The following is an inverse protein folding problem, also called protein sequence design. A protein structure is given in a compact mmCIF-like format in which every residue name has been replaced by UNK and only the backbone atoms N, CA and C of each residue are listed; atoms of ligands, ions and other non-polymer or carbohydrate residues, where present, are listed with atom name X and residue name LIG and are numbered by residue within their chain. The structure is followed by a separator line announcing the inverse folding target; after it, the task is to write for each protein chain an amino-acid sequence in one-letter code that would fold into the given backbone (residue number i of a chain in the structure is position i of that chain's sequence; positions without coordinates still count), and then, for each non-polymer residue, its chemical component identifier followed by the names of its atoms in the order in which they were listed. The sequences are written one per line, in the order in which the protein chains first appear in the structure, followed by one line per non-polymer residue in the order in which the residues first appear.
data_IF_806520877101
#
_entry.id   IF_806520877101
#
_cell.length_a   1.000
_cell.length_b   1.000
_cell.length_c   1.000
_cell.angle_alpha   90.00
_cell.angle_beta   90.00
_cell.angle_gamma   90.00
#
_symmetry.space_group_name_H-M   'P 1'
#
loop_
_entity.id
_entity.type
_entity.pdbx_description
1 polymer ?
#
# COMPACT_ATOMS: atom_id res chain seq x y z
N UNK A 1 43.61 0.65 25.05
CA UNK A 1 43.98 2.59 25.56
C UNK A 1 45.19 2.69 24.58
N UNK A 2 44.87 3.34 23.47
CA UNK A 2 46.17 4.14 22.65
C UNK A 2 46.54 5.45 23.76
N UNK A 3 47.81 5.43 24.39
CA UNK A 3 48.61 6.50 24.87
C UNK A 3 48.75 7.40 24.03
N UNK A 4 48.28 8.67 24.43
CA UNK A 4 49.02 9.73 23.66
C UNK A 4 50.06 10.01 23.52
N UNK A 5 51.25 10.16 22.31
CA UNK A 5 52.12 10.47 21.80
C UNK A 5 52.61 11.67 21.28
N UNK A 6 53.07 12.41 21.34
CA UNK A 6 53.85 13.53 20.26
C UNK A 6 53.96 13.13 19.14
N UNK A 7 53.25 13.82 18.06
CA UNK A 7 53.37 13.59 16.74
C UNK A 7 54.62 14.33 16.06
N UNK A 8 55.46 14.65 16.65
CA UNK A 8 56.80 15.05 16.62
C UNK A 8 57.82 14.20 16.71
N UNK A 9 57.52 13.90 18.31
CA UNK A 9 59.17 13.28 18.66
C UNK A 9 58.93 11.66 19.09
N UNK A 10 57.38 11.35 19.28
CA UNK A 10 57.13 10.16 19.54
C UNK A 10 56.90 10.31 21.29
N UNK A 11 57.29 11.76 22.09
CA UNK A 11 57.27 11.23 23.62
C UNK A 11 55.91 10.82 24.17
N UNK A 12 55.71 9.83 24.98
CA UNK A 12 54.55 9.52 25.61
C UNK A 12 54.27 10.77 26.64
N UNK A 13 53.12 11.46 26.64
CA UNK A 13 52.46 12.63 26.96
C UNK A 13 51.35 11.82 27.69
N UNK A 14 51.17 10.99 28.27
CA UNK A 14 50.73 10.58 29.64
C UNK A 14 50.68 11.16 30.76
N UNK A 15 50.12 12.18 31.27
CA UNK A 15 50.30 12.99 32.55
C UNK A 15 50.75 14.27 32.30
N UNK A 16 51.33 14.43 31.18
CA UNK A 16 51.74 16.02 30.92
C UNK A 16 50.71 17.30 31.19
N UNK A 17 51.28 17.97 32.11
CA UNK A 17 49.97 19.23 32.40
C UNK A 17 50.01 20.44 31.81
N UNK A 18 51.13 19.92 31.03
CA UNK A 18 51.52 21.11 30.22
C UNK A 18 50.84 21.16 28.64
N UNK A 19 50.35 22.22 27.96
CA UNK A 19 50.05 22.10 26.43
C UNK A 19 51.05 21.79 24.94
N UNK A 20 52.02 21.41 25.78
CA UNK A 20 53.72 21.59 25.09
C UNK A 20 54.23 20.18 25.80
N UNK A 21 54.92 19.60 24.60
CA UNK A 21 55.58 18.36 25.07
C UNK A 21 56.95 18.77 25.46
N UNK A 22 57.45 17.63 26.91
CA UNK A 22 58.36 18.37 27.39
C UNK A 22 60.03 18.13 26.67
N UNK A 23 60.17 17.10 25.71
CA UNK A 23 61.02 17.06 25.21
C UNK A 23 61.67 18.12 24.03
N UNK A 24 60.16 18.43 23.15
CA UNK A 24 60.35 19.07 21.83
C UNK A 24 59.89 20.61 22.06
N UNK A 25 59.22 20.64 23.15
CA UNK A 25 58.59 21.93 23.81
C UNK A 25 57.55 22.29 22.69
N UNK A 26 57.19 21.87 21.19
CA UNK A 26 56.09 21.75 20.75
C UNK A 26 54.81 21.84 21.26
N UNK A 27 54.03 22.91 20.83
CA UNK A 27 52.34 22.60 21.29
C UNK A 27 51.78 21.09 20.84
N UNK A 28 50.75 20.56 21.97
CA UNK A 28 50.09 19.66 21.17
C UNK A 28 49.05 19.67 19.90
N UNK A 29 48.68 20.68 19.75
CA UNK A 29 47.98 21.41 18.80
C UNK A 29 48.76 21.37 17.33
N UNK A 30 50.03 21.65 17.05
CA UNK A 30 51.05 21.54 16.15
C UNK A 30 51.18 20.06 16.20
N UNK A 31 51.60 19.42 16.80
CA UNK A 31 52.37 18.04 16.53
C UNK A 31 51.32 17.02 16.32
N UNK A 32 50.28 17.73 16.12
CA UNK A 32 48.65 16.81 15.16
C UNK A 32 48.49 15.60 16.99
N UNK A 33 48.73 16.08 17.97
CA UNK A 33 48.22 15.36 19.01
C UNK A 33 46.66 15.95 19.08
N UNK A 34 45.54 15.07 19.05
CA UNK A 34 43.93 15.17 19.50
C UNK A 34 43.52 15.10 20.65
N UNK A 35 44.27 16.44 21.54
CA UNK A 35 43.85 15.85 22.87
C UNK A 35 42.08 16.19 22.85
N UNK A 36 41.26 15.33 22.36
CA UNK A 36 39.69 15.84 22.62
C UNK A 36 38.96 14.58 23.08
N UNK A 37 37.85 14.71 23.79
CA UNK A 37 37.16 13.29 24.04
C UNK A 37 36.73 12.47 22.53
N UNK A 38 37.30 11.57 22.57
CA UNK A 38 37.01 10.91 21.09
C UNK A 38 36.18 11.06 20.14
N UNK A 39 36.49 11.73 19.07
CA UNK A 39 35.12 12.77 18.80
C UNK A 39 34.14 11.28 18.29
N UNK A 40 35.04 9.82 18.60
CA UNK A 40 33.93 9.06 18.00
C UNK A 40 32.82 8.54 19.00
N UNK A 41 32.52 9.02 19.98
CA UNK A 41 31.28 8.91 20.83
C UNK A 41 30.21 10.11 20.23
N UNK A 42 30.72 11.19 19.89
CA UNK A 42 29.80 12.19 19.10
C UNK A 42 29.34 12.26 17.89
N UNK A 43 30.00 11.32 17.43
CA UNK A 43 29.91 10.73 15.54
C UNK A 43 28.40 9.66 15.95
N UNK A 44 29.10 8.49 17.01
CA UNK A 44 28.02 7.62 17.35
C UNK A 44 26.30 7.69 18.02
N UNK A 45 26.72 9.12 18.70
CA UNK A 45 25.62 9.67 19.48
C UNK A 45 24.27 10.08 17.95
N UNK A 46 25.04 10.76 17.48
CA UNK A 46 24.82 11.85 15.86
C UNK A 46 23.85 10.67 14.95
N UNK A 47 24.46 9.49 14.40
CA UNK A 47 24.39 8.39 13.98
C UNK A 47 23.22 7.73 14.03
N UNK A 48 22.87 7.51 15.70
CA UNK A 48 22.00 6.74 16.21
C UNK A 48 20.89 7.87 16.35
N UNK A 49 20.51 9.04 16.40
CA UNK A 49 19.80 10.19 16.30
C UNK A 49 19.48 10.02 15.14
N UNK A 50 19.81 10.05 13.68
CA UNK A 50 19.73 9.87 12.55
C UNK A 50 19.44 8.89 12.36
N UNK A 51 19.55 7.34 12.81
CA UNK A 51 18.72 6.34 12.62
C UNK A 51 17.19 6.14 13.18
N UNK A 52 17.09 7.15 14.54
CA UNK A 52 16.08 7.12 15.38
C UNK A 52 15.36 7.96 14.12
N UNK A 53 15.33 9.36 14.00
CA UNK A 53 14.31 9.75 12.94
C UNK A 53 14.12 9.60 11.88
N UNK A 54 14.93 8.22 11.25
CA UNK A 54 14.67 8.18 9.81
C UNK A 54 13.56 6.85 10.50
N UNK A 55 13.37 5.97 11.39
CA UNK A 55 12.42 4.99 11.22
C UNK A 55 11.12 6.16 11.97
N UNK A 56 11.34 7.12 12.64
CA UNK A 56 10.12 7.69 12.78
C UNK A 56 9.31 7.47 12.06
N UNK A 57 10.47 8.45 10.43
CA UNK A 57 9.35 9.01 9.70
C UNK A 57 9.09 8.37 8.71
N UNK A 58 10.07 6.92 8.77
CA UNK A 58 9.20 5.63 7.83
C UNK A 58 8.06 5.33 8.60
N UNK A 59 8.12 5.21 9.62
CA UNK A 59 6.53 4.83 10.77
C UNK A 59 5.61 5.41 10.20
N UNK A 60 5.42 6.78 10.56
CA UNK A 60 4.22 8.05 9.69
C UNK A 60 4.25 8.10 8.98
N UNK A 61 5.22 7.54 7.83
CA UNK A 61 4.84 7.52 6.48
C UNK A 61 3.88 6.28 6.34
N UNK A 62 4.54 5.34 7.02
CA UNK A 62 3.44 3.78 6.42
C UNK A 62 2.05 3.79 7.33
N UNK A 63 2.21 4.83 8.53
CA UNK A 63 0.41 5.14 9.32
C UNK A 63 -0.63 5.80 8.37
N UNK A 64 0.03 7.02 7.58
CA UNK A 64 -0.60 8.11 6.72
C UNK A 64 -1.10 6.88 5.69
N UNK A 65 -0.23 6.45 5.04
CA UNK A 65 -0.67 5.54 3.53
C UNK A 65 -1.67 4.04 3.85
N UNK A 66 -1.19 3.78 5.13
CA UNK A 66 -2.81 2.85 5.54
C UNK A 66 -3.99 3.34 5.89
N UNK A 67 -4.26 4.92 6.48
CA UNK A 67 -5.49 5.61 6.85
C UNK A 67 -6.00 5.99 4.81
N UNK A 68 -5.42 5.91 3.92
CA UNK A 68 -5.31 6.33 2.92
C UNK A 68 -6.18 5.31 2.12
N UNK A 69 -5.58 3.89 2.09
CA UNK A 69 -5.81 2.74 1.89
C UNK A 69 -7.25 2.45 2.31
N UNK A 70 -7.30 2.41 3.97
CA UNK A 70 -8.56 1.86 4.18
C UNK A 70 -9.69 2.71 3.92
N UNK A 71 -9.47 4.09 3.85
CA UNK A 71 -10.77 5.25 2.66
C UNK A 71 -10.82 4.73 1.97
N UNK A 72 -10.21 4.28 1.13
CA UNK A 72 -10.08 3.84 -0.61
C UNK A 72 -10.95 2.48 -0.91
N UNK A 73 -10.70 1.88 0.17
CA UNK A 73 -11.19 0.62 0.37
C UNK A 73 -12.75 0.62 0.73
N UNK A 74 -13.00 1.53 1.78
CA UNK A 74 -14.68 1.92 2.14
C UNK A 74 -15.38 2.24 1.46
N UNK A 75 -14.41 3.48 0.25
CA UNK A 75 -15.29 3.86 -0.85
C UNK A 75 -15.52 2.81 -2.00
N UNK A 76 -14.72 1.66 -2.35
CA UNK A 76 -15.11 0.97 -3.24
C UNK A 76 -15.97 0.05 -2.60
N UNK A 77 -16.29 -0.48 -1.44
CA UNK A 77 -17.53 -1.13 -0.92
C UNK A 77 -18.94 -0.40 -1.01
N UNK A 78 -19.03 0.52 -0.72
CA UNK A 78 -19.98 1.31 -0.93
C UNK A 78 -20.39 2.06 -2.34
N UNK A 79 -19.24 2.18 -3.32
CA UNK A 79 -19.79 2.04 -4.51
C UNK A 79 -20.36 0.22 -5.24
N UNK A 80 -20.15 -0.50 -4.58
CA UNK A 80 -19.92 -1.55 -5.16
C UNK A 80 -21.68 -2.14 -4.47
N UNK A 81 -22.09 -1.76 -3.22
CA UNK A 81 -23.45 -1.92 -2.70
C UNK A 81 -24.45 -0.85 -3.43
N UNK A 82 -23.88 0.47 -3.85
CA UNK A 82 -25.03 1.44 -4.23
C UNK A 82 -25.46 0.56 -6.10
N UNK A 83 -24.18 0.10 -6.64
CA UNK A 83 -24.38 -0.97 -7.80
C UNK A 83 -25.49 -2.37 -7.48
N UNK A 84 -25.75 -2.75 -6.30
CA UNK A 84 -26.03 -3.51 -5.97
C UNK A 84 -27.63 -3.24 -5.63
N UNK A 85 -27.88 -1.83 -4.92
CA UNK A 85 -29.38 -1.45 -4.56
C UNK A 85 -29.70 -0.89 -6.22
N UNK A 86 -29.05 -0.04 -7.02
CA UNK A 86 -29.51 0.37 -8.37
C UNK A 86 -30.63 -1.09 -9.00
N UNK A 87 -29.83 -2.09 -9.19
CA UNK A 87 -30.08 -3.40 -10.44
C UNK A 87 -31.50 -3.74 -9.45
N UNK A 88 -30.95 -3.71 -8.18
CA UNK A 88 -32.32 -4.24 -6.85
C UNK A 88 -33.57 -3.95 -7.54
N UNK A 89 -32.88 -2.13 -7.68
CA UNK A 89 -34.46 -1.40 -8.20
C UNK A 89 -34.98 -1.46 -9.27
N UNK A 90 -34.13 -1.70 -10.45
CA UNK A 90 -34.42 -1.99 -12.15
C UNK A 90 -34.92 -3.35 -12.00
N UNK A 91 -34.83 -4.95 -11.39
CA UNK A 91 -35.69 -5.59 -11.01
C UNK A 91 -36.97 -5.67 -11.01
N UNK A 92 -37.40 -4.94 -9.77
CA UNK A 92 -38.49 -4.93 -9.16
C UNK A 92 -39.37 -3.85 -10.11
N UNK A 93 -38.61 -3.03 -11.16
CA UNK A 93 -39.53 -2.17 -11.55
C UNK A 93 -39.93 -2.62 -12.93
N UNK A 94 -39.07 -3.83 -13.75
CA UNK A 94 -39.30 -5.21 -14.35
C UNK A 94 -40.31 -5.88 -13.72
N UNK A 95 -40.07 -6.50 -12.96
CA UNK A 95 -41.39 -6.84 -12.10
C UNK A 95 -42.49 -6.32 -11.83
N UNK A 96 -42.59 -5.37 -11.74
CA UNK A 96 -43.94 -4.38 -11.49
C UNK A 96 -44.75 -4.47 -13.54
N UNK A 97 -43.81 -4.11 -14.13
CA UNK A 97 -44.25 -3.87 -15.65
C UNK A 97 -44.38 -5.15 -15.76
N UNK A 98 -44.35 -5.85 -15.87
CA UNK A 98 -44.30 -7.29 -16.11
C UNK A 98 -45.60 -8.16 -15.58
N UNK A 99 -46.20 -7.18 -14.06
CA UNK A 99 -46.95 -8.12 -13.30
C UNK A 99 -48.71 -6.84 -13.83
N UNK A 100 -48.34 -5.78 -14.73
CA UNK A 100 -49.19 -4.85 -15.03
C UNK A 100 -49.74 -4.68 -16.17
N UNK A 101 -49.59 -5.68 -16.75
CA UNK A 101 -49.87 -6.55 -18.51
C UNK A 101 -51.08 -7.10 -17.95
N UNK A 102 -52.45 -6.44 -18.04
CA UNK A 102 -53.32 -7.46 -17.69
C UNK A 102 -53.52 -8.50 -18.81
N UNK A 103 -54.17 -9.53 -17.83
CA UNK A 103 -54.73 -10.53 -18.72
C UNK A 103 -56.46 -10.28 -19.72
N UNK A 104 -56.43 -9.22 -20.54
CA UNK A 104 -57.02 -8.73 -21.17
C UNK A 104 -57.26 -8.73 -22.44
N UNK A 105 -56.48 -10.37 -23.20
CA UNK A 105 -56.34 -10.75 -24.22
C UNK A 105 -56.50 -11.94 -24.45
N UNK A 106 -57.12 -13.18 -23.84
CA UNK A 106 -57.78 -14.33 -23.67
C UNK A 106 -58.82 -15.14 -23.35
N UNK A 107 -59.42 -14.11 -23.70
CA UNK A 107 -61.08 -14.98 -23.26
C UNK A 107 -61.68 -14.42 -24.84
N UNK A 108 -61.19 -14.00 -26.14
CA UNK A 108 -62.09 -13.46 -27.07
C UNK A 108 -61.57 -14.27 -28.60
N UNK A 109 -60.49 -15.58 -28.06
CA UNK A 109 -60.50 -16.53 -29.15
C UNK A 109 -60.68 -17.55 -29.64
N UNK A 110 -61.66 -18.20 -28.61
CA UNK A 110 -62.44 -19.45 -28.34
C UNK A 110 -63.51 -19.79 -29.15
N UNK A 111 -63.96 -18.92 -30.41
CA UNK A 111 -65.11 -19.03 -31.28
C UNK A 111 -64.64 -19.34 -32.66
N UNK A 112 -63.60 -19.50 -33.12
CA UNK A 112 -62.94 -19.96 -34.88
C UNK A 112 -61.68 -20.72 -34.68
N UNK A 113 -62.16 -21.94 -34.21
CA UNK A 113 -61.80 -23.09 -34.33
C UNK A 113 -62.06 -24.46 -34.77
N UNK A 114 -63.49 -24.44 -35.30
CA UNK A 114 -64.18 -25.28 -36.10
C UNK A 114 -63.61 -25.02 -37.44
N UNK A 115 -63.31 -26.29 -37.97
CA UNK A 115 -63.03 -25.96 -39.59
C UNK A 115 -61.54 -25.62 -39.65
N UNK A 116 -60.52 -26.51 -39.52
CA UNK A 116 -59.25 -26.67 -40.74
C UNK A 116 -57.96 -27.64 -40.32
N UNK A 117 -58.90 -29.24 -39.90
CA UNK A 117 -58.63 -30.18 -41.04
C UNK A 117 -57.31 -30.01 -42.01
N UNK A 118 -56.39 -31.37 -41.53
CA UNK A 118 -55.30 -31.46 -42.83
C UNK A 118 -54.44 -30.36 -42.64
N UNK A 119 -53.01 -31.27 -42.82
CA UNK A 119 -52.21 -32.20 -43.14
C UNK A 119 -51.16 -32.94 -42.67
N UNK A 120 -51.39 -33.98 -42.09
CA UNK A 120 -49.98 -34.71 -41.94
C UNK A 120 -49.36 -34.64 -43.03
N UNK A 121 -48.00 -34.30 -42.92
CA UNK A 121 -46.71 -35.21 -43.64
C UNK A 121 -45.16 -35.05 -42.30
N UNK A 122 -45.12 -35.93 -42.16
CA UNK A 122 -43.99 -36.71 -41.71
C UNK A 122 -43.51 -36.90 -43.22
N UNK A 123 -42.09 -36.31 -43.38
CA UNK A 123 -40.62 -37.58 -43.12
C UNK A 123 -39.50 -36.83 -42.53
N UNK A 124 -39.11 -37.81 -41.71
CA UNK A 124 -37.90 -38.28 -41.55
C UNK A 124 -36.93 -37.84 -42.53
N UNK A 125 -35.69 -36.99 -42.53
CA UNK A 125 -34.27 -37.07 -43.26
C UNK A 125 -33.26 -36.25 -42.03
N UNK A 126 -32.48 -37.66 -41.12
CA UNK A 126 -31.56 -38.88 -41.50
C UNK A 126 -30.01 -37.46 -42.33
N UNK A 127 -28.99 -37.84 -41.53
CA UNK A 127 -27.76 -37.49 -42.18
C UNK A 127 -26.94 -37.37 -40.86
N UNK A 128 -26.39 -38.03 -39.93
CA UNK A 128 -25.07 -38.35 -40.10
C UNK A 128 -23.85 -37.36 -40.39
N UNK A 129 -23.38 -37.23 -39.28
CA UNK A 129 -22.00 -37.18 -39.03
C UNK A 129 -21.08 -35.88 -40.15
N UNK A 130 -19.57 -36.37 -39.44
CA UNK A 130 -18.60 -35.94 -38.25
C UNK A 130 -17.98 -34.65 -38.17
#
# INVERSE_FOLDING_TARGET
MMRPTCGHCGYDLTGAESNRCPECGWLFIEAGVRVGPDGDTRRKRFRRAVILAIVLLAGAGVMLTAEAYLRARAARDQAIAQRQAALAQQRAATQRQAGATPQAEDDSHLDERGERSNLVTDPADAGDAP
#
